data_IF_773108302106
#
_entry.id   IF_773108302106
#
_cell.length_a   1.000
_cell.length_b   1.000
_cell.length_c   1.000
_cell.angle_alpha   90.00
_cell.angle_beta   90.00
_cell.angle_gamma   90.00
#
_symmetry.space_group_name_H-M   'P 1'
#
loop_
_entity.id
_entity.type
_entity.pdbx_description
1 polymer ?
#
# COMPACT_ATOMS: atom_id res chain seq x y z
N UNK A 1 6.04 3.33 8.63
CA UNK A 1 5.76 5.20 8.44
C UNK A 1 6.63 5.81 9.22
N UNK A 2 7.29 6.77 8.45
CA UNK A 2 7.72 7.91 8.73
C UNK A 2 9.71 7.67 9.25
N UNK A 3 10.02 6.43 8.93
CA UNK A 3 11.45 6.10 8.61
C UNK A 3 12.46 7.28 6.93
N UNK A 4 13.04 7.55 7.70
CA UNK A 4 13.90 8.44 6.29
C UNK A 4 14.43 7.03 5.28
N UNK A 5 14.68 7.81 4.50
CA UNK A 5 15.36 7.35 2.95
C UNK A 5 16.82 6.08 2.96
N UNK A 6 17.85 7.05 4.03
CA UNK A 6 18.53 6.22 4.11
C UNK A 6 18.27 4.70 5.79
N UNK A 7 17.56 4.71 5.75
CA UNK A 7 16.79 3.45 6.75
C UNK A 7 15.97 2.58 6.02
N UNK A 8 15.01 2.82 5.16
CA UNK A 8 14.54 1.90 3.70
C UNK A 8 15.46 1.65 2.99
N UNK A 9 16.76 1.95 3.07
CA UNK A 9 17.44 1.48 1.77
C UNK A 9 18.34 0.31 2.52
N UNK A 10 18.48 0.59 3.50
CA UNK A 10 19.60 0.25 4.93
C UNK A 10 18.27 -1.66 4.72
N UNK A 11 17.22 -0.93 4.89
CA UNK A 11 16.66 -2.28 5.31
C UNK A 11 15.44 -3.34 4.17
N UNK A 12 15.74 -2.49 2.98
CA UNK A 12 15.39 -3.55 1.44
C UNK A 12 16.14 -2.76 0.17
N UNK A 13 17.37 -2.71 0.69
CA UNK A 13 18.01 -2.41 -0.48
C UNK A 13 18.17 -1.14 -1.62
N UNK A 14 18.46 -0.93 -2.58
CA UNK A 14 18.39 0.10 -3.58
C UNK A 14 16.77 -0.25 -4.22
N UNK A 15 16.01 0.60 -4.51
CA UNK A 15 14.67 0.45 -5.23
C UNK A 15 15.34 0.35 -6.01
N UNK A 16 14.29 -0.33 -7.64
CA UNK A 16 14.64 -1.02 -8.61
C UNK A 16 13.73 -0.32 -9.47
N UNK A 17 13.16 0.58 -9.20
CA UNK A 17 12.86 1.79 -10.16
C UNK A 17 12.25 3.42 -9.45
N UNK A 18 12.49 4.65 -9.60
CA UNK A 18 12.01 5.78 -8.90
C UNK A 18 10.87 6.26 -9.93
N UNK A 19 10.42 7.29 -9.23
CA UNK A 19 9.67 7.58 -10.19
C UNK A 19 8.87 8.71 -9.22
N UNK A 20 9.03 10.33 -9.82
CA UNK A 20 8.42 11.67 -8.89
C UNK A 20 7.19 11.40 -9.79
N UNK A 21 6.06 11.52 -8.81
CA UNK A 21 4.54 11.37 -8.37
C UNK A 21 4.21 12.78 -8.91
N UNK A 22 3.96 13.25 -10.09
CA UNK A 22 3.24 14.93 -9.82
C UNK A 22 4.69 15.62 -10.05
N UNK A 23 4.09 17.22 -11.14
CA UNK A 23 5.65 18.21 -10.99
C UNK A 23 5.50 18.98 -9.91
N UNK A 24 4.26 19.04 -8.91
CA UNK A 24 4.16 19.81 -7.69
C UNK A 24 3.99 18.96 -6.34
N UNK A 25 3.80 17.53 -6.05
CA UNK A 25 3.82 17.45 -4.79
C UNK A 25 5.31 17.09 -4.07
N UNK A 26 6.33 17.05 -4.62
CA UNK A 26 7.53 16.38 -3.80
C UNK A 26 7.56 15.32 -3.57
N UNK A 27 6.80 14.45 -3.76
CA UNK A 27 6.54 12.99 -3.58
C UNK A 27 7.32 12.01 -4.56
N UNK A 28 8.42 11.30 -4.08
CA UNK A 28 8.74 10.01 -5.45
C UNK A 28 8.38 8.85 -4.85
N UNK A 29 8.02 8.08 -5.52
CA UNK A 29 8.24 6.38 -5.55
C UNK A 29 9.33 5.94 -5.76
N UNK A 30 9.38 5.29 -4.68
CA UNK A 30 10.29 4.16 -4.70
C UNK A 30 9.79 2.67 -4.59
N UNK A 31 9.58 2.04 -5.77
CA UNK A 31 9.62 0.51 -6.48
C UNK A 31 10.40 -0.53 -5.81
N UNK A 32 9.70 -1.52 -5.28
CA UNK A 32 10.79 -2.83 -4.81
C UNK A 32 9.95 -3.78 -5.32
N UNK A 33 10.04 -4.85 -6.32
CA UNK A 33 10.13 -6.30 -6.43
C UNK A 33 9.69 -6.57 -5.06
N UNK A 34 9.32 -7.65 -4.55
CA UNK A 34 9.27 -8.67 -3.28
C UNK A 34 9.20 -10.13 -3.51
N UNK A 35 8.65 -10.12 -4.84
CA UNK A 35 8.79 -11.70 -5.54
C UNK A 35 7.95 -11.07 -7.14
N UNK A 36 7.76 -12.07 -7.53
CA UNK A 36 7.42 -12.13 -8.87
C UNK A 36 5.88 -12.01 -9.29
N UNK A 37 4.99 -11.99 -8.33
CA UNK A 37 3.80 -11.58 -8.30
C UNK A 37 3.17 -10.20 -6.79
N UNK A 38 4.67 -9.69 -6.13
CA UNK A 38 4.30 -8.72 -5.42
C UNK A 38 5.17 -7.49 -5.82
N UNK A 39 4.80 -6.54 -5.70
CA UNK A 39 5.39 -5.12 -5.46
C UNK A 39 4.96 -4.12 -4.88
N UNK A 40 6.20 -3.93 -4.07
CA UNK A 40 6.10 -2.98 -3.05
C UNK A 40 6.17 -1.32 -3.48
N UNK A 41 5.30 -0.04 -3.28
CA UNK A 41 5.87 0.69 -3.51
C UNK A 41 5.57 2.24 -2.61
N UNK A 42 6.81 2.54 -2.29
CA UNK A 42 6.78 3.54 -0.95
C UNK A 42 6.74 5.19 -1.52
N UNK A 43 5.95 5.84 -0.89
CA UNK A 43 6.06 6.78 -1.27
C UNK A 43 6.96 7.95 -0.42
N UNK A 44 7.57 8.77 -0.86
CA UNK A 44 8.76 9.49 -0.08
C UNK A 44 8.38 10.96 -0.14
N UNK A 45 8.36 11.78 1.20
CA UNK A 45 8.47 13.19 0.69
C UNK A 45 8.92 13.87 2.22
N UNK A 46 9.83 14.57 2.04
CA UNK A 46 10.93 15.46 2.66
C UNK A 46 11.98 14.59 3.27
N UNK A 47 12.58 13.36 2.31
CA UNK A 47 13.01 12.48 2.96
C UNK A 47 12.79 11.10 3.83
N UNK A 48 11.32 11.12 3.82
CA UNK A 48 10.74 10.51 5.11
C UNK A 48 9.71 9.43 4.38
N UNK A 49 9.30 8.66 4.51
CA UNK A 49 7.92 7.39 4.22
C UNK A 49 7.34 8.08 4.44
N UNK A 50 6.14 8.54 3.68
CA UNK A 50 4.82 9.03 3.71
C UNK A 50 3.44 7.82 3.77
N UNK A 51 3.67 7.27 2.48
CA UNK A 51 3.11 5.62 2.01
C UNK A 51 3.48 4.60 1.61
N UNK A 52 3.20 3.91 1.91
CA UNK A 52 3.12 2.30 1.43
C UNK A 52 2.34 1.89 0.55
N UNK A 53 2.24 0.83 -0.20
CA UNK A 53 1.63 -0.10 -0.76
C UNK A 53 2.08 -1.30 -1.61
N UNK A 54 1.43 -1.92 -1.27
CA UNK A 54 1.43 -3.03 -1.78
C UNK A 54 0.59 -3.76 -2.81
N UNK A 55 0.96 -4.03 -4.08
CA UNK A 55 0.28 -4.39 -4.97
C UNK A 55 0.59 -5.75 -5.38
N UNK A 56 -0.28 -6.94 -5.64
CA UNK A 56 -0.39 -8.39 -5.28
C UNK A 56 -1.33 -8.77 -6.41
N UNK A 57 -1.30 -10.29 -6.30
CA UNK A 57 -2.48 -11.01 -7.35
C UNK A 57 -2.24 -12.42 -5.90
N UNK A 58 -3.55 -13.00 -6.43
CA UNK A 58 -4.20 -14.05 -5.37
C UNK A 58 -2.98 -14.73 -4.92
N UNK A 59 -1.58 -14.98 -5.68
CA UNK A 59 -0.68 -16.09 -5.29
C UNK A 59 0.47 -14.81 -3.94
N UNK A 60 -0.08 -13.67 -4.13
CA UNK A 60 0.78 -12.93 -3.10
C UNK A 60 0.44 -13.38 -1.60
N UNK A 61 1.74 -13.70 -0.58
CA UNK A 61 1.77 -14.43 0.67
C UNK A 61 1.26 -13.04 1.91
N UNK A 62 0.83 -12.29 1.25
CA UNK A 62 1.39 -10.89 2.41
C UNK A 62 -0.35 -10.50 2.95
N UNK A 63 -0.06 -10.27 3.85
CA UNK A 63 -1.96 -9.89 4.82
C UNK A 63 -1.70 -9.15 5.78
N UNK A 64 -2.80 -8.17 5.96
CA UNK A 64 -2.43 -6.85 6.66
C UNK A 64 -2.32 -8.13 8.00
N UNK A 65 -2.61 -6.94 9.50
CA UNK A 65 -2.58 -7.65 10.75
C UNK A 65 -3.89 -8.17 11.07
N UNK A 66 -5.32 -7.38 10.33
CA UNK A 66 -6.05 -8.02 10.82
C UNK A 66 -6.73 -8.75 9.68
N UNK A 67 -5.81 -9.57 8.91
CA UNK A 67 -5.98 -10.91 7.90
C UNK A 67 -6.29 -10.79 6.58
N UNK A 68 -6.77 -9.43 6.08
CA UNK A 68 -6.83 -9.05 4.55
C UNK A 68 -5.45 -9.51 4.15
N UNK A 69 -6.36 -10.51 2.43
CA UNK A 69 -4.94 -10.75 1.48
C UNK A 69 -5.82 -10.50 0.41
N UNK A 70 -4.74 -10.67 -0.61
CA UNK A 70 -5.06 -10.23 -1.72
C UNK A 70 -6.63 -11.09 -2.70
N UNK A 71 -7.30 -10.94 -3.57
CA UNK A 71 -8.01 -11.45 -3.94
C UNK A 71 -9.03 -12.03 -2.87
N UNK A 72 -9.41 -11.35 -1.92
CA UNK A 72 -10.66 -11.09 -1.09
C UNK A 72 -11.21 -10.21 -1.21
N UNK A 73 -12.68 -10.51 -1.66
CA UNK A 73 -13.68 -9.75 -1.77
C UNK A 73 -14.27 -8.36 -0.87
N UNK A 74 -14.80 -7.58 -1.55
CA UNK A 74 -15.03 -6.04 -0.68
C UNK A 74 -16.03 -6.68 0.23
N UNK A 75 -17.01 -7.73 0.34
CA UNK A 75 -17.52 -7.85 1.80
C UNK A 75 -16.63 -8.36 3.00
N UNK A 76 -15.65 -9.28 2.77
CA UNK A 76 -14.55 -9.66 3.88
C UNK A 76 -13.96 -8.42 4.17
N UNK A 77 -13.35 -7.69 3.23
CA UNK A 77 -12.75 -6.81 3.87
C UNK A 77 -13.56 -5.73 5.10
N UNK A 78 -14.94 -5.65 4.62
CA UNK A 78 -15.64 -4.93 5.80
C UNK A 78 -15.74 -5.40 7.54
N UNK A 79 -15.75 -7.07 6.99
CA UNK A 79 -16.16 -7.84 8.14
C UNK A 79 -14.48 -7.35 8.91
N UNK A 80 -13.84 -7.87 8.58
CA UNK A 80 -12.37 -8.01 9.10
C UNK A 80 -12.10 -6.07 9.98
N UNK A 81 -12.36 -5.15 8.81
CA UNK A 81 -12.46 -3.74 9.47
C UNK A 81 -13.28 -2.96 9.95
N UNK A 82 -14.26 -3.14 9.85
CA UNK A 82 -16.05 -2.74 10.24
C UNK A 82 -16.42 -2.20 9.14
N UNK A 83 -17.12 -1.31 9.60
CA UNK A 83 -18.40 -0.29 8.65
C UNK A 83 -16.88 0.55 7.57
N UNK A 84 -17.64 0.00 6.04
CA UNK A 84 -16.84 0.83 5.13
C UNK A 84 -17.52 1.36 3.75
N UNK A 85 -17.75 2.33 3.51
CA UNK A 85 -18.41 2.90 1.89
C UNK A 85 -17.35 2.38 1.10
N UNK A 86 -17.80 1.41 -0.02
CA UNK A 86 -16.91 1.36 -1.45
C UNK A 86 -17.07 2.65 -2.21
N UNK A 87 -15.81 3.63 -2.05
CA UNK A 87 -15.70 4.62 -3.21
C UNK A 87 -14.94 4.30 -4.33
N UNK A 88 -15.45 4.38 -5.68
CA UNK A 88 -14.74 4.10 -6.89
C UNK A 88 -13.73 3.41 -6.60
N UNK A 89 -14.12 1.67 -5.99
CA UNK A 89 -13.58 0.45 -5.91
C UNK A 89 -12.33 0.48 -5.30
N UNK A 90 -12.35 1.30 -3.60
CA UNK A 90 -11.80 1.67 -2.76
C UNK A 90 -12.77 1.49 -1.46
N UNK A 91 -12.04 0.89 -0.41
CA UNK A 91 -12.28 1.22 0.87
C UNK A 91 -11.26 2.09 1.56
N UNK A 92 -11.60 3.43 2.29
CA UNK A 92 -10.87 3.78 2.91
C UNK A 92 -11.48 3.73 4.66
N UNK A 93 -9.68 3.62 5.61
CA UNK A 93 -10.18 3.63 6.88
C UNK A 93 -9.30 4.63 7.39
N UNK A 94 -9.54 5.68 7.40
CA UNK A 94 -8.75 6.60 7.92
C UNK A 94 -8.04 6.86 9.24
N UNK A 95 -8.57 6.11 10.36
CA UNK A 95 -8.37 6.45 11.64
C UNK A 95 -7.27 5.12 11.86
N UNK A 96 -7.76 3.71 10.70
CA UNK A 96 -6.83 2.95 11.00
C UNK A 96 -5.46 2.99 9.67
N UNK A 97 -5.60 4.41 9.26
CA UNK A 97 -4.55 4.69 8.20
C UNK A 97 -3.94 3.26 7.01
N UNK A 98 -5.55 3.05 6.52
CA UNK A 98 -5.27 1.94 5.76
C UNK A 98 -6.28 2.25 4.59
N UNK A 99 -6.06 1.89 3.51
CA UNK A 99 -6.76 1.63 1.86
C UNK A 99 -6.83 0.71 0.99
N UNK A 100 -7.66 0.12 0.97
CA UNK A 100 -7.78 -1.29 0.24
C UNK A 100 -8.18 -0.34 -1.66
N UNK A 101 -7.79 -1.16 -2.49
CA UNK A 101 -8.21 -0.58 -3.83
C UNK A 101 -8.50 -2.29 -4.60
N UNK A 102 -9.59 -2.34 -4.99
CA UNK A 102 -10.26 -3.30 -5.46
C UNK A 102 -9.88 -3.31 -7.10
N UNK A 103 -9.73 -4.04 -7.94
CA UNK A 103 -10.06 -4.23 -9.39
C UNK A 103 -11.38 -5.66 -9.19
N UNK A 104 -11.83 -5.36 -10.12
CA UNK A 104 -12.99 -6.86 -10.48
C UNK A 104 -13.39 -7.24 -9.12
N UNK A 105 -13.81 -6.47 -8.63
CA UNK A 105 -14.19 -6.93 -6.96
C UNK A 105 -13.21 -7.57 -5.85
N UNK A 106 -12.00 -7.73 -6.47
CA UNK A 106 -11.14 -8.45 -5.84
C UNK A 106 -10.06 -7.46 -5.05
N UNK A 107 -9.53 -7.68 -3.70
CA UNK A 107 -8.52 -7.24 -3.47
C UNK A 107 -7.17 -7.20 -4.05
N UNK A 108 -6.85 -6.23 -4.65
CA UNK A 108 -5.27 -5.99 -5.38
C UNK A 108 -4.50 -5.18 -5.10
N UNK A 109 -4.37 -3.97 -4.41
CA UNK A 109 -3.71 -3.48 -3.09
C UNK A 109 -4.12 -2.65 -2.32
N UNK A 110 -3.25 -2.81 -1.44
CA UNK A 110 -3.29 -2.21 -0.05
C UNK A 110 -1.96 -0.98 0.99
N UNK A 111 -2.79 0.13 0.55
CA UNK A 111 -2.20 0.99 0.71
C UNK A 111 -2.37 1.52 2.40
N UNK A 112 -0.71 1.68 2.83
CA UNK A 112 -0.87 2.25 4.61
C UNK A 112 -0.33 3.49 4.85
N UNK A 113 -1.09 4.24 5.23
CA UNK A 113 -0.83 5.89 5.71
C UNK A 113 -0.51 6.60 6.88
N UNK A 114 0.17 7.47 7.28
CA UNK A 114 -0.41 8.01 8.74
C UNK A 114 -1.69 7.99 8.86
N UNK A 115 -2.26 7.59 10.25
CA UNK A 115 -3.81 7.75 10.61
C UNK A 115 -4.38 9.27 10.68
N UNK A 116 -5.42 9.29 10.52
CA UNK A 116 -5.80 10.61 10.89
C UNK A 116 -7.36 10.97 11.46
#
# INVERSE_FOLDING_TARGET
>A
IGQSVEQLIKQLGKPAKKKKQGIFTGLVIYSYPLDNETALQVGIKNSKVRAIALAGSISSQYTTIKGARFDMPVYEIINYYGGGTLKRNKLLYKSQGIRFDFKDGKLRVIRIFPRQ
#
